data_IF_405118016147
#
_entry.id   IF_405118016147
#
_cell.length_a   1.000
_cell.length_b   1.000
_cell.length_c   1.000
_cell.angle_alpha   90.00
_cell.angle_beta   90.00
_cell.angle_gamma   90.00
#
_symmetry.space_group_name_H-M   'P 1'
#
loop_
_entity.id
_entity.type
_entity.pdbx_description
1 polymer ?
#
# COMPACT_ATOMS: atom_id res chain seq x y z
N UNK A 1 -7.24 2.60 -16.43
CA UNK A 1 -8.01 1.30 -16.37
C UNK A 1 -9.11 1.66 -17.46
N UNK A 2 -10.04 2.44 -16.71
CA UNK A 2 -11.39 2.19 -17.32
C UNK A 2 -11.43 2.57 -19.06
N UNK A 3 -10.42 3.14 -19.69
CA UNK A 3 -10.38 3.41 -21.26
C UNK A 3 -10.13 1.71 -21.88
N UNK A 4 -8.99 1.28 -20.83
CA UNK A 4 -8.73 -0.09 -21.55
C UNK A 4 -10.03 -1.21 -21.42
N UNK A 5 -10.00 -1.32 -20.80
CA UNK A 5 -11.86 -1.79 -20.47
C UNK A 5 -12.59 -1.64 -21.46
N UNK A 6 -13.21 -0.05 -21.70
CA UNK A 6 -13.88 0.16 -22.99
C UNK A 6 -13.15 -0.36 -24.23
N UNK A 7 -11.91 -0.57 -24.36
CA UNK A 7 -11.35 -0.68 -25.51
C UNK A 7 -11.51 -2.66 -25.99
N UNK A 8 -11.22 -3.28 -24.43
CA UNK A 8 -11.83 -4.33 -24.50
C UNK A 8 -13.32 -4.88 -25.10
N UNK A 9 -14.33 -4.55 -24.73
CA UNK A 9 -15.27 -4.30 -24.79
C UNK A 9 -15.94 -4.35 -26.37
N UNK A 10 -15.07 -3.79 -26.87
CA UNK A 10 -15.62 -3.29 -28.71
C UNK A 10 -14.33 -3.96 -29.22
N UNK A 11 -13.15 -4.60 -28.97
CA UNK A 11 -12.02 -4.95 -29.88
C UNK A 11 -11.96 -6.05 -29.45
N UNK A 12 -11.95 -7.52 -29.70
CA UNK A 12 -11.52 -8.57 -29.66
C UNK A 12 -10.61 -9.10 -29.84
N UNK A 13 -9.30 -8.65 -30.09
CA UNK A 13 -8.16 -8.67 -30.25
C UNK A 13 -7.19 -7.88 -29.15
N UNK A 14 -7.52 -7.36 -28.08
CA UNK A 14 -7.16 -6.44 -27.40
C UNK A 14 -6.94 -7.30 -25.96
N UNK A 15 -5.49 -7.43 -25.83
CA UNK A 15 -4.78 -8.36 -24.72
C UNK A 15 -4.72 -7.22 -23.57
N UNK A 16 -4.35 -7.85 -22.08
CA UNK A 16 -3.79 -7.49 -20.92
C UNK A 16 -2.84 -7.97 -20.62
N UNK A 17 -1.88 -7.10 -20.13
CA UNK A 17 -0.42 -8.13 -19.06
C UNK A 17 -1.13 -7.57 -17.81
N UNK A 18 -0.73 -8.65 -17.27
CA UNK A 18 -0.54 -8.50 -15.40
C UNK A 18 0.03 -7.25 -14.84
N UNK A 19 1.01 -6.89 -15.52
CA UNK A 19 2.10 -5.97 -14.63
C UNK A 19 2.00 -4.98 -13.98
N UNK A 20 1.01 -4.14 -14.37
CA UNK A 20 0.72 -3.20 -13.73
C UNK A 20 -1.31 -3.31 -13.44
N UNK A 21 -1.61 -4.61 -13.30
CA UNK A 21 -2.80 -4.70 -13.06
C UNK A 21 -2.72 -5.20 -11.40
N UNK A 22 -2.54 -3.83 -10.44
CA UNK A 22 -2.17 -3.77 -9.25
C UNK A 22 -3.57 -3.73 -8.33
N UNK A 23 -4.53 -3.40 -9.07
CA UNK A 23 -5.80 -3.62 -8.00
C UNK A 23 -6.90 -4.35 -7.76
N UNK A 24 -7.05 -4.49 -6.71
CA UNK A 24 -7.94 -5.93 -5.83
C UNK A 24 -8.55 -6.28 -7.19
N UNK A 25 -9.14 -7.71 -7.16
CA UNK A 25 -9.86 -7.93 -8.33
C UNK A 25 -9.69 -8.09 -9.29
N UNK A 26 -9.04 -7.59 -10.11
CA UNK A 26 -8.81 -7.35 -11.14
C UNK A 26 -8.61 -8.28 -12.18
N UNK A 27 -7.96 -9.63 -12.26
CA UNK A 27 -7.70 -10.81 -12.80
C UNK A 27 -9.70 -11.71 -12.85
N UNK A 28 -10.12 -11.65 -11.94
CA UNK A 28 -10.84 -12.25 -11.67
C UNK A 28 -12.18 -11.28 -12.47
N UNK A 29 -12.21 -9.94 -12.45
CA UNK A 29 -12.85 -8.85 -13.22
C UNK A 29 -12.52 -9.21 -14.85
N UNK A 30 -11.54 -9.74 -15.58
CA UNK A 30 -11.33 -9.38 -16.54
C UNK A 30 -11.66 -10.87 -17.11
N UNK A 31 -11.12 -11.84 -16.22
CA UNK A 31 -11.73 -13.42 -17.10
C UNK A 31 -13.24 -13.16 -16.62
N UNK A 32 -14.30 -12.37 -15.59
CA UNK A 32 -15.70 -12.92 -15.85
C UNK A 32 -15.99 -11.67 -17.14
N UNK A 33 -15.59 -10.80 -17.37
CA UNK A 33 -15.63 -10.00 -18.49
C UNK A 33 -15.80 -9.87 -19.88
N UNK A 34 -14.52 -10.71 -19.49
CA UNK A 34 -13.09 -11.12 -21.23
C UNK A 34 -12.92 -12.51 -21.67
N UNK A 35 -12.99 -12.96 -20.05
CA UNK A 35 -12.47 -14.20 -20.37
C UNK A 35 -10.94 -14.50 -20.35
N UNK A 36 -10.17 -15.24 -19.01
CA UNK A 36 -8.93 -15.73 -19.19
C UNK A 36 -8.25 -15.53 -19.82
N UNK A 37 -8.07 -16.30 -21.18
CA UNK A 37 -7.42 -16.29 -22.90
C UNK A 37 -6.86 -14.44 -22.87
N UNK A 38 -7.49 -13.77 -22.38
CA UNK A 38 -7.23 -12.24 -22.25
C UNK A 38 -6.30 -11.57 -21.10
N UNK A 39 -6.05 -12.24 -20.94
CA UNK A 39 -4.64 -11.96 -19.92
C UNK A 39 -3.44 -12.64 -20.27
N UNK A 40 -2.39 -11.76 -20.02
CA UNK A 40 -0.79 -12.60 -20.50
C UNK A 40 0.25 -12.25 -19.30
N UNK A 41 0.86 -12.68 -18.85
CA UNK A 41 1.93 -12.82 -18.28
C UNK A 41 3.12 -11.84 -18.31
N UNK A 42 3.19 -10.70 -17.20
CA UNK A 42 4.02 -9.59 -17.67
C UNK A 42 4.59 -9.51 -16.47
N UNK A 43 6.11 -8.28 -16.49
CA UNK A 43 6.72 -8.04 -15.12
C UNK A 43 6.94 -6.86 -15.21
N UNK A 44 6.61 -6.00 -15.99
CA UNK A 44 6.61 -3.98 -16.37
C UNK A 44 7.91 -4.23 -15.50
N UNK A 45 8.03 -2.89 -15.52
CA UNK A 45 9.32 -2.39 -14.86
C UNK A 45 10.27 -2.81 -13.99
N UNK A 46 11.10 -2.60 -13.78
CA UNK A 46 12.43 -3.33 -12.93
C UNK A 46 12.38 -2.94 -11.33
N UNK A 47 11.31 -1.63 -11.04
CA UNK A 47 10.72 -1.05 -10.10
C UNK A 47 9.57 -1.87 -9.53
N UNK A 48 8.96 -2.48 -10.25
CA UNK A 48 7.59 -3.68 -9.90
C UNK A 48 7.90 -5.16 -9.47
N UNK A 49 9.29 -5.57 -9.35
CA UNK A 49 10.17 -6.64 -9.46
C UNK A 49 9.06 -7.76 -9.34
N UNK A 50 8.66 -8.87 -8.64
CA UNK A 50 7.78 -9.94 -8.39
C UNK A 50 6.55 -10.01 -8.13
N UNK A 51 5.90 -8.54 -7.88
CA UNK A 51 4.45 -8.26 -7.97
C UNK A 51 3.23 -9.14 -8.74
N UNK A 52 3.62 -8.86 -9.62
CA UNK A 52 2.65 -9.89 -10.71
C UNK A 52 2.63 -11.05 -10.32
N UNK A 53 4.20 -11.57 -10.09
CA UNK A 53 4.12 -13.11 -9.87
C UNK A 53 2.70 -13.54 -8.98
N UNK A 54 3.60 -12.72 -7.36
CA UNK A 54 2.20 -12.64 -6.14
C UNK A 54 1.10 -12.56 -6.27
N UNK A 55 0.65 -11.50 -7.50
CA UNK A 55 -0.50 -11.19 -7.42
C UNK A 55 -1.92 -12.13 -8.62
N UNK A 56 -0.83 -12.94 -9.16
CA UNK A 56 -1.03 -14.40 -9.88
C UNK A 56 -1.23 -15.47 -8.92
N UNK A 57 -0.06 -15.61 -8.08
CA UNK A 57 -0.47 -16.74 -7.12
C UNK A 57 -1.12 -16.55 -5.99
N UNK A 58 -2.09 -15.76 -5.72
CA UNK A 58 -2.41 -15.47 -4.52
C UNK A 58 -4.18 -15.04 -5.16
N UNK A 59 -4.45 -15.29 -6.88
CA UNK A 59 -5.47 -14.73 -6.79
C UNK A 59 -6.73 -16.13 -7.04
N UNK A 60 -7.80 -15.64 -7.02
CA UNK A 60 -9.01 -17.00 -6.98
C UNK A 60 -9.00 -17.48 -8.24
N UNK A 61 -7.92 -17.12 -9.45
CA UNK A 61 -8.30 -18.04 -10.37
C UNK A 61 -7.73 -19.95 -10.58
N UNK A 62 -8.52 -20.79 -10.71
CA UNK A 62 -8.03 -22.30 -10.87
C UNK A 62 -6.95 -22.33 -11.53
N UNK A 63 -5.80 -23.55 -10.94
CA UNK A 63 -4.89 -23.56 -11.51
C UNK A 63 -4.48 -23.64 -12.97
N UNK A 64 -5.58 -23.71 -13.82
CA UNK A 64 -5.93 -24.12 -15.18
C UNK A 64 -5.48 -23.04 -15.82
N UNK A 65 -6.20 -21.90 -15.19
CA UNK A 65 -6.03 -20.35 -15.47
C UNK A 65 -4.87 -19.51 -14.95
N UNK A 66 -4.81 -19.69 -13.96
CA UNK A 66 -2.90 -19.79 -13.19
C UNK A 66 -2.03 -20.10 -14.27
N UNK A 67 -2.33 -21.16 -14.35
CA UNK A 67 -0.96 -21.82 -15.95
C UNK A 67 -1.76 -21.11 -17.29
N UNK A 68 -2.51 -20.32 -17.57
CA UNK A 68 -2.95 -19.92 -18.80
C UNK A 68 -2.23 -18.57 -18.72
N UNK A 69 -2.66 -17.99 -17.88
CA UNK A 69 -2.09 -16.54 -17.81
C UNK A 69 -0.67 -16.58 -17.36
N UNK A 70 0.08 -17.48 -16.95
CA UNK A 70 1.39 -17.04 -16.73
C UNK A 70 2.26 -18.24 -17.67
N UNK A 71 1.64 -18.63 -18.61
CA UNK A 71 2.72 -18.46 -19.89
C UNK A 71 1.41 -19.23 -20.93
N UNK A 72 0.86 -19.63 -20.71
CA UNK A 72 -0.10 -20.55 -22.20
C UNK A 72 -1.03 -19.51 -23.37
N UNK A 73 -1.40 -18.67 -22.42
CA UNK A 73 -1.98 -17.43 -23.17
C UNK A 73 -1.19 -16.91 -24.54
N UNK A 74 0.14 -16.34 -24.12
CA UNK A 74 1.38 -15.95 -24.68
C UNK A 74 1.64 -16.82 -25.69
N UNK A 75 1.92 -18.48 -25.26
CA UNK A 75 2.21 -19.37 -25.65
C UNK A 75 1.52 -19.39 -27.01
N UNK A 76 -0.21 -19.56 -27.28
CA UNK A 76 -1.13 -19.81 -28.24
C UNK A 76 -1.28 -18.58 -29.15
N UNK A 77 -0.77 -17.56 -28.62
CA UNK A 77 -0.90 -15.90 -28.88
C UNK A 77 0.29 -16.03 -30.23
N UNK A 78 1.36 -16.21 -29.73
CA UNK A 78 2.61 -16.17 -30.99
C UNK A 78 3.40 -17.64 -31.41
N UNK A 79 2.39 -18.45 -31.52
CA UNK A 79 2.35 -19.76 -31.82
C UNK A 79 3.91 -20.51 -31.32
N UNK A 80 3.88 -20.19 -30.43
CA UNK A 80 5.22 -21.07 -29.70
C UNK A 80 4.69 -22.42 -28.80
N UNK A 81 5.53 -23.41 -28.79
CA UNK A 81 5.47 -24.84 -27.69
C UNK A 81 5.70 -24.75 -26.79
N UNK A 82 4.94 -25.32 -26.09
CA UNK A 82 5.15 -25.12 -24.66
C UNK A 82 6.38 -25.60 -24.46
N UNK A 83 7.91 -24.94 -23.25
CA UNK A 83 8.94 -25.39 -22.97
C UNK A 83 8.55 -26.62 -21.95
N UNK A 84 9.33 -27.97 -22.09
CA UNK A 84 9.05 -28.92 -21.31
C UNK A 84 9.90 -29.21 -19.55
N UNK A 85 10.44 -28.00 -20.11
CA UNK A 85 12.12 -27.72 -18.61
C UNK A 85 11.88 -26.41 -18.11
N UNK A 86 12.18 -26.19 -17.30
CA UNK A 86 13.05 -24.61 -16.79
C UNK A 86 14.21 -24.31 -17.38
N UNK A 87 15.12 -23.80 -18.21
CA UNK A 87 15.98 -23.64 -18.89
C UNK A 87 16.96 -22.63 -18.01
N UNK A 88 16.46 -21.68 -17.21
CA UNK A 88 17.12 -21.14 -16.27
C UNK A 88 17.22 -21.61 -15.04
N UNK A 89 19.04 -21.72 -14.13
CA UNK A 89 19.63 -21.82 -13.21
C UNK A 89 18.81 -21.17 -12.66
N UNK A 90 18.45 -21.85 -11.07
CA UNK A 90 18.21 -21.07 -9.54
C UNK A 90 19.07 -20.56 -9.63
N UNK A 91 19.01 -18.93 -9.34
CA UNK A 91 19.69 -17.60 -8.66
C UNK A 91 20.14 -18.55 -7.27
N UNK A 92 21.52 -18.51 -6.65
CA UNK A 92 22.01 -18.92 -5.44
C UNK A 92 21.23 -18.04 -4.24
N UNK A 93 20.80 -16.62 -4.63
CA UNK A 93 19.87 -15.65 -3.54
C UNK A 93 18.44 -16.48 -3.07
N UNK A 94 17.81 -17.34 -4.20
CA UNK A 94 17.01 -18.03 -2.98
C UNK A 94 16.47 -19.31 -2.50
N UNK A 95 18.17 -19.20 -2.05
CA UNK A 95 18.73 -20.69 -0.46
C UNK A 95 17.89 -19.34 0.46
N UNK A 96 18.28 -17.47 0.62
CA UNK A 96 18.21 -17.19 1.10
C UNK A 96 17.11 -15.85 1.76
N UNK A 97 15.87 -16.33 0.71
CA UNK A 97 14.43 -16.18 0.12
C UNK A 97 13.43 -16.98 0.74
N UNK A 98 12.92 -17.73 1.67
CA UNK A 98 12.58 -18.54 2.30
C UNK A 98 10.80 -18.46 1.68
N UNK A 99 10.52 -17.14 2.80
CA UNK A 99 9.27 -16.27 2.61
C UNK A 99 8.86 -16.21 0.95
N UNK A 100 9.90 -15.42 0.42
CA UNK A 100 9.58 -15.34 -1.12
C UNK A 100 9.04 -16.56 -2.07
N UNK A 101 9.88 -17.35 -1.90
CA UNK A 101 9.76 -18.96 -2.25
C UNK A 101 8.38 -19.88 -1.97
N UNK A 102 7.64 -19.23 -0.41
CA UNK A 102 6.64 -19.71 -0.17
C UNK A 102 5.31 -18.82 -0.27
N UNK A 103 5.24 -17.77 -0.66
CA UNK A 103 4.66 -16.26 -1.02
C UNK A 103 4.46 -16.28 -2.70
N UNK A 104 5.27 -16.41 -3.40
CA UNK A 104 5.27 -16.41 -4.96
C UNK A 104 4.82 -17.82 -4.98
N UNK A 105 4.17 -19.22 -4.28
CA UNK A 105 3.29 -20.08 -4.94
C UNK A 105 2.31 -20.72 -3.96
N UNK A 106 1.34 -19.05 -3.64
CA UNK A 106 0.15 -18.75 -3.16
C UNK A 106 0.30 -19.26 -1.90
N UNK A 107 1.42 -19.56 -0.68
CA UNK A 107 1.60 -19.38 0.71
C UNK A 107 1.47 -18.18 1.48
N UNK A 108 1.03 -18.12 2.20
CA UNK A 108 1.48 -16.86 3.25
C UNK A 108 2.36 -16.46 4.18
N UNK A 109 2.75 -15.07 4.61
CA UNK A 109 3.57 -14.87 5.56
C UNK A 109 3.36 -15.62 6.90
N UNK A 110 3.97 -16.32 7.53
CA UNK A 110 3.85 -16.91 8.85
C UNK A 110 5.47 -17.01 9.51
N UNK A 111 5.31 -17.19 11.24
CA UNK A 111 6.63 -16.97 11.33
C UNK A 111 7.43 -15.37 11.58
N UNK A 112 6.84 -14.62 11.12
CA UNK A 112 7.37 -13.17 10.99
C UNK A 112 6.06 -12.07 11.58
N UNK A 113 6.50 -11.05 12.09
CA UNK A 113 5.79 -10.13 12.43
C UNK A 113 5.39 -9.06 11.32
N UNK A 114 3.79 -9.30 11.24
CA UNK A 114 3.43 -8.54 9.76
C UNK A 114 2.33 -7.09 10.43
N UNK A 115 2.97 -6.26 9.83
CA UNK A 115 2.00 -4.57 9.88
C UNK A 115 1.90 -3.71 8.64
N UNK A 116 0.50 -3.91 8.33
CA UNK A 116 0.25 -3.02 6.74
C UNK A 116 -0.35 -2.19 7.17
N UNK A 117 0.50 -1.02 6.93
CA UNK A 117 0.66 0.71 7.94
C UNK A 117 -0.14 1.50 6.84
N UNK A 118 -0.64 1.21 5.83
CA UNK A 118 -1.48 1.82 4.97
C UNK A 118 -2.43 1.62 4.44
N UNK A 119 -3.76 1.44 4.38
CA UNK A 119 -4.77 0.32 3.82
C UNK A 119 -6.59 1.68 4.00
N UNK A 120 -6.88 1.48 3.35
CA UNK A 120 -8.42 2.20 3.56
C UNK A 120 -9.62 1.17 3.31
N UNK A 121 -10.65 1.42 3.77
CA UNK A 121 -12.41 0.21 4.36
C UNK A 121 -12.51 1.15 3.22
N UNK A 122 -12.54 1.33 1.92
CA UNK A 122 -12.81 1.92 0.43
C UNK A 122 -11.81 2.47 -0.19
N UNK A 123 -12.36 1.80 -1.77
CA UNK A 123 -12.61 3.49 -2.24
C UNK A 123 -14.38 3.77 -2.97
N UNK A 124 -14.50 4.93 -2.73
CA UNK A 124 -15.95 5.11 -3.52
C UNK A 124 -15.34 5.53 -4.57
N UNK A 125 -15.17 5.07 -5.17
CA UNK A 125 -15.11 4.94 -6.93
C UNK A 125 -14.22 5.62 -7.43
N UNK A 126 -12.84 6.15 -7.39
CA UNK A 126 -12.03 7.55 -7.50
C UNK A 126 -10.91 6.60 -8.93
N UNK A 127 -11.42 5.92 -9.70
CA UNK A 127 -10.86 5.31 -10.70
C UNK A 127 -10.65 3.83 -10.71
N UNK A 128 -10.76 3.29 -9.63
CA UNK A 128 -10.91 1.81 -8.76
C UNK A 128 -12.12 1.30 -9.42
N UNK A 129 -11.89 -0.19 -10.14
CA UNK A 129 -13.26 -0.87 -10.58
C UNK A 129 -13.48 -1.91 -9.33
N UNK A 130 -14.17 -1.94 -8.47
CA UNK A 130 -14.28 -2.96 -7.43
C UNK A 130 -16.01 -2.92 -7.51
N UNK A 131 -16.34 -4.33 -7.60
CA UNK A 131 -17.77 -4.78 -7.72
C UNK A 131 -18.41 -5.35 -6.21
N UNK A 132 -17.72 -4.53 -4.97
CA UNK A 132 -18.36 -4.88 -4.04
C UNK A 132 -18.88 -3.64 -3.05
N UNK A 133 -18.78 -2.42 -3.27
CA UNK A 133 -18.90 -1.56 -2.33
C UNK A 133 -20.50 -0.99 -1.94
N UNK A 134 -21.53 -2.06 -2.07
CA UNK A 134 -23.02 -1.93 -1.42
C UNK A 134 -22.76 -2.27 0.02
N UNK A 135 -21.90 -2.53 0.99
CA UNK A 135 -22.40 -2.41 2.10
C UNK A 135 -20.83 -2.62 3.23
N UNK A 136 -20.72 -1.32 3.72
CA UNK A 136 -19.29 -0.88 4.15
C UNK A 136 -18.74 -1.89 5.19
N UNK A 137 -19.81 -2.38 6.39
CA UNK A 137 -19.22 -3.79 7.32
C UNK A 137 -19.00 -4.68 6.07
N UNK A 138 -19.71 -5.37 5.22
CA UNK A 138 -19.33 -6.61 4.42
C UNK A 138 -17.76 -6.32 3.52
N UNK A 139 -17.86 -5.16 2.96
CA UNK A 139 -16.98 -4.53 2.12
C UNK A 139 -15.70 -4.68 3.06
N UNK A 140 -15.13 -4.48 4.39
CA UNK A 140 -14.40 -4.47 5.73
C UNK A 140 -14.29 -5.69 5.50
N UNK A 141 -14.92 -6.49 5.70
CA UNK A 141 -15.02 -7.69 5.79
C UNK A 141 -14.27 -8.54 4.57
N UNK A 142 -14.32 -8.52 3.11
CA UNK A 142 -13.52 -9.26 2.60
C UNK A 142 -12.09 -8.63 2.17
N UNK A 143 -12.02 -7.29 2.89
CA UNK A 143 -10.65 -6.47 3.31
C UNK A 143 -9.54 -7.82 3.82
N UNK A 144 -10.69 -7.92 5.03
CA UNK A 144 -9.87 -8.73 6.42
C UNK A 144 -9.61 -10.15 5.81
N UNK A 145 -10.71 -10.91 5.29
CA UNK A 145 -10.54 -12.18 4.19
C UNK A 145 -8.99 -11.97 4.24
N UNK A 146 -8.40 -11.18 2.73
CA UNK A 146 -7.16 -11.15 2.17
C UNK A 146 -6.50 -10.62 3.37
N UNK A 147 -6.37 -9.97 4.04
CA UNK A 147 -5.35 -9.62 4.85
C UNK A 147 -5.02 -10.92 5.70
N UNK A 148 -6.02 -11.72 6.02
CA UNK A 148 -5.80 -13.43 6.90
C UNK A 148 -5.37 -14.04 5.52
N UNK A 149 -5.27 -14.01 4.62
CA UNK A 149 -4.87 -14.96 3.45
C UNK A 149 -3.57 -14.83 3.23
N UNK A 150 -2.99 -13.30 3.18
CA UNK A 150 -1.89 -12.91 3.02
C UNK A 150 -0.93 -13.00 4.50
N UNK A 151 -1.45 -13.41 5.62
CA UNK A 151 -0.56 -13.52 6.58
C UNK A 151 -0.06 -12.31 7.49
N UNK A 152 -1.14 -11.26 6.99
CA UNK A 152 -0.69 -10.05 7.48
C UNK A 152 -1.44 -10.09 9.36
N UNK A 153 -1.11 -9.85 10.73
CA UNK A 153 -1.22 -9.72 11.67
C UNK A 153 -1.72 -8.84 12.29
N UNK A 154 -1.37 -7.53 11.92
CA UNK A 154 -2.06 -6.23 11.94
C UNK A 154 -1.91 -5.34 11.18
N UNK A 155 -3.33 -4.48 10.75
CA UNK A 155 -3.44 -3.35 9.72
C UNK A 155 -3.53 -2.21 10.48
N UNK A 156 -3.49 -1.05 9.85
CA UNK A 156 -3.57 0.52 9.81
C UNK A 156 -4.93 0.99 8.04
N UNK A 157 -6.11 1.61 9.09
CA UNK A 157 -6.74 1.59 7.98
C UNK A 157 -7.02 3.31 8.34
N UNK A 158 -7.97 3.56 6.90
CA UNK A 158 -7.79 5.26 6.79
C UNK A 158 -9.73 5.16 6.32
N UNK A 159 -10.59 5.83 7.25
CA UNK A 159 -12.01 5.89 6.59
C UNK A 159 -12.00 6.64 5.34
N UNK A 160 -12.29 6.41 4.57
CA UNK A 160 -12.66 7.38 2.84
C UNK A 160 -13.33 7.95 3.69
N UNK A 161 -14.84 8.06 4.10
CA UNK A 161 -15.85 8.75 4.96
C UNK A 161 -15.29 10.03 5.38
N UNK A 162 -14.25 9.64 6.19
CA UNK A 162 -13.38 10.71 6.29
C UNK A 162 -12.31 11.35 6.36
N UNK A 163 -11.79 11.02 5.11
CA UNK A 163 -11.18 11.95 4.05
C UNK A 163 -11.89 12.58 3.09
N UNK A 164 -13.24 12.16 2.73
CA UNK A 164 -13.33 13.04 1.31
C UNK A 164 -15.25 13.61 1.89
N UNK A 165 -15.38 13.70 3.23
CA UNK A 165 -16.45 14.31 4.06
C UNK A 165 -15.95 15.02 5.46
N UNK A 166 -16.95 14.82 6.68
CA UNK A 166 -16.46 15.36 7.84
C UNK A 166 -15.86 14.37 8.76
N UNK A 167 -14.24 14.76 8.72
CA UNK A 167 -13.48 14.04 9.32
C UNK A 167 -13.65 13.31 10.70
N UNK A 168 -14.72 13.88 11.22
CA UNK A 168 -15.38 13.63 12.71
C UNK A 168 -16.19 12.42 13.11
N UNK A 169 -17.09 12.85 12.19
CA UNK A 169 -18.35 11.60 12.13
C UNK A 169 -17.64 10.61 11.10
N UNK A 170 -17.03 10.90 10.11
CA UNK A 170 -16.05 9.42 9.61
C UNK A 170 -15.33 8.65 10.04
N UNK A 171 -14.43 9.13 10.81
CA UNK A 171 -13.73 8.42 11.94
C UNK A 171 -14.17 7.88 13.21
N UNK A 172 -15.40 8.35 13.43
CA UNK A 172 -16.35 7.63 14.18
C UNK A 172 -17.20 6.43 13.82
N UNK A 173 -17.35 6.69 12.90
CA UNK A 173 -18.76 5.77 12.10
C UNK A 173 -17.52 4.57 11.85
N UNK A 174 -16.64 4.99 10.91
CA UNK A 174 -15.23 3.46 10.62
C UNK A 174 -14.79 2.90 12.08
N UNK A 175 -14.47 3.27 13.44
CA UNK A 175 -14.28 2.91 14.28
C UNK A 175 -15.23 2.20 15.04
N UNK A 176 -16.35 2.38 15.06
CA UNK A 176 -17.67 1.65 14.61
C UNK A 176 -17.47 -0.01 13.95
N UNK A 177 -17.87 0.51 13.10
CA UNK A 177 -17.97 -0.46 12.05
C UNK A 177 -16.60 -1.49 12.46
N UNK A 178 -15.61 -1.17 12.56
CA UNK A 178 -14.24 -2.16 12.58
C UNK A 178 -14.07 -2.52 13.98
N UNK A 179 -15.11 -2.27 15.04
CA UNK A 179 -15.14 -2.80 16.71
C UNK A 179 -14.91 -4.23 16.55
N UNK A 180 -15.62 -4.95 15.36
CA UNK A 180 -14.93 -6.25 15.42
C UNK A 180 -13.62 -6.81 15.15
N UNK A 181 -12.84 -6.31 14.47
CA UNK A 181 -11.72 -6.40 14.66
C UNK A 181 -10.66 -5.74 15.35
N UNK A 182 -11.02 -4.86 16.56
CA UNK A 182 -10.23 -4.58 17.42
C UNK A 182 -8.87 -5.69 17.94
N UNK A 183 -7.84 -4.73 17.82
CA UNK A 183 -6.55 -5.21 18.08
C UNK A 183 -6.08 -6.29 16.94
N UNK A 184 -6.41 -6.21 16.02
CA UNK A 184 -5.92 -6.42 14.53
C UNK A 184 -5.58 -5.07 13.68
N UNK A 185 -7.00 -4.98 13.75
CA UNK A 185 -6.75 -3.78 12.45
C UNK A 185 -7.23 -1.64 13.85
N UNK A 186 -6.81 -1.16 13.39
CA UNK A 186 -6.45 0.18 14.42
C UNK A 186 -6.67 1.51 12.51
N UNK A 187 -6.83 2.69 13.87
CA UNK A 187 -7.21 3.68 12.83
C UNK A 187 -6.24 4.27 12.53
N UNK A 188 -6.25 5.27 11.35
CA UNK A 188 -5.80 6.75 11.39
C UNK A 188 -6.64 7.48 11.41
N UNK A 189 -6.59 8.88 12.49
CA UNK A 189 -7.86 9.51 12.43
C UNK A 189 -7.27 10.39 11.27
N UNK A 190 -7.99 10.61 10.52
CA UNK A 190 -7.75 11.31 9.38
C UNK A 190 -8.16 13.18 9.83
N UNK A 191 -7.41 13.81 9.39
CA UNK A 191 -7.15 15.26 9.75
C UNK A 191 -7.48 16.09 8.64
N UNK A 192 -8.33 16.63 8.63
CA UNK A 192 -9.05 17.91 6.98
C UNK A 192 -8.86 18.98 7.70
N UNK A 193 -8.06 19.59 7.65
CA UNK A 193 -8.07 21.35 8.26
C UNK A 193 -8.81 21.96 7.57
N UNK A 194 -9.76 21.66 6.51
CA UNK A 194 -10.74 22.65 6.48
C UNK A 194 -12.26 22.34 7.43
N UNK A 195 -11.74 21.87 8.58
CA UNK A 195 -12.72 21.11 9.67
C UNK A 195 -12.38 21.67 10.59
N UNK A 196 -10.67 22.28 11.07
CA UNK A 196 -10.11 22.94 11.87
C UNK A 196 -10.92 23.43 13.11
N UNK A 197 -11.89 23.96 12.84
CA UNK A 197 -12.61 24.52 13.73
C UNK A 197 -13.23 23.70 14.32
N UNK A 198 -13.89 22.62 14.30
CA UNK A 198 -14.35 21.19 14.75
C UNK A 198 -13.67 20.46 15.44
N UNK A 199 -12.21 20.08 14.89
CA UNK A 199 -11.22 19.22 15.65
C UNK A 199 -10.55 20.55 16.78
N UNK A 200 -10.67 20.16 18.01
CA UNK A 200 -10.03 20.56 19.30
C UNK A 200 -8.93 19.48 19.74
N UNK A 201 -8.26 19.98 20.56
CA UNK A 201 -7.31 19.16 21.51
C UNK A 201 -8.60 18.21 22.26
N UNK A 202 -8.99 18.09 22.97
CA UNK A 202 -9.99 17.85 23.83
C UNK A 202 -10.74 16.56 23.01
N UNK A 203 -10.99 17.21 22.13
CA UNK A 203 -11.76 15.77 20.90
C UNK A 203 -10.55 14.73 20.28
N UNK A 204 -9.44 15.42 20.11
CA UNK A 204 -8.30 14.40 19.60
C UNK A 204 -7.61 13.65 21.21
N UNK A 205 -7.99 13.86 21.96
CA UNK A 205 -8.10 13.32 23.76
C UNK A 205 -9.06 11.98 23.80
N UNK A 206 -10.01 12.35 23.29
CA UNK A 206 -11.40 11.60 23.56
C UNK A 206 -11.25 10.26 22.34
N UNK A 207 -10.90 10.85 20.82
CA UNK A 207 -10.37 9.79 19.89
C UNK A 207 -8.87 8.66 20.44
N UNK A 208 -8.40 9.21 20.94
CA UNK A 208 -6.86 8.74 21.14
C UNK A 208 -6.75 7.84 22.53
N UNK A 209 -7.42 7.87 23.53
CA UNK A 209 -7.91 7.71 24.57
C UNK A 209 -8.67 6.20 24.60
N UNK A 210 -9.51 6.24 23.50
CA UNK A 210 -10.07 4.85 23.02
C UNK A 210 -9.58 3.99 22.57
N UNK A 211 -8.00 4.30 22.23
CA UNK A 211 -6.91 3.01 21.86
C UNK A 211 -7.28 2.32 20.43
N UNK A 212 -8.15 3.13 19.42
CA UNK A 212 -8.38 2.36 18.32
C UNK A 212 -7.76 3.21 17.40
N UNK A 213 -7.52 4.69 17.60
CA UNK A 213 -6.09 5.38 16.71
C UNK A 213 -5.11 5.52 17.09
N UNK A 214 -4.21 5.11 15.92
CA UNK A 214 -2.83 5.01 16.29
C UNK A 214 -1.54 6.42 15.67
N UNK A 215 -2.27 6.93 15.14
CA UNK A 215 -1.97 8.52 14.32
C UNK A 215 -2.62 8.98 13.32
N UNK A 216 -2.34 9.85 12.61
CA UNK A 216 -2.95 10.90 12.13
C UNK A 216 -2.73 9.94 10.42
N UNK A 217 -4.05 10.51 9.35
CA UNK A 217 -3.62 10.88 8.04
C UNK A 217 -4.24 11.89 7.48
N UNK A 218 -3.46 12.40 6.62
CA UNK A 218 -3.71 13.57 6.12
C UNK A 218 -3.62 13.25 4.19
N UNK A 219 -4.36 13.99 3.40
CA UNK A 219 -4.28 13.83 1.83
C UNK A 219 -4.41 15.27 1.24
N UNK A 220 -3.58 16.15 1.42
CA UNK A 220 -3.32 17.65 0.75
C UNK A 220 -3.71 17.65 -0.88
N UNK A 221 -3.36 16.88 -1.35
CA UNK A 221 -3.46 16.90 -3.33
C UNK A 221 -4.82 17.03 -3.03
N UNK A 222 -5.52 16.10 -2.89
CA UNK A 222 -7.05 16.06 -3.22
C UNK A 222 -8.21 16.94 -2.52
N UNK A 223 -7.19 17.57 -1.44
CA UNK A 223 -7.93 18.68 -0.68
C UNK A 223 -7.02 20.41 -1.30
N UNK A 224 -6.58 20.13 -2.82
CA UNK A 224 -5.65 21.16 -2.71
C UNK A 224 -5.81 22.42 -1.76
N UNK A 225 -4.94 21.49 -0.87
CA UNK A 225 -4.14 22.73 0.10
C UNK A 225 -2.71 22.34 0.32
N UNK A 226 -2.12 23.48 0.61
CA UNK A 226 -0.58 22.93 0.74
C UNK A 226 0.02 22.36 2.22
N UNK A 227 0.99 20.74 2.39
CA UNK A 227 0.86 20.27 3.18
C UNK A 227 1.62 21.22 4.44
N UNK A 228 2.62 21.98 4.25
CA UNK A 228 2.82 22.76 4.87
C UNK A 228 1.73 24.47 5.20
N UNK A 229 0.67 24.48 5.25
CA UNK A 229 -0.14 25.18 5.54
C UNK A 229 -0.55 25.33 7.12
N UNK A 230 -1.10 26.40 7.20
CA UNK A 230 -1.25 26.27 9.09
C UNK A 230 -2.08 25.74 10.05
N UNK A 231 -2.99 25.58 8.87
CA UNK A 231 -4.00 24.68 9.29
C UNK A 231 -4.10 23.41 9.68
N UNK A 232 -2.74 22.81 9.48
CA UNK A 232 -2.25 21.35 9.90
C UNK A 232 -1.53 21.53 11.34
N UNK A 233 -0.96 22.67 11.88
CA UNK A 233 -0.48 23.17 13.40
C UNK A 233 -0.95 22.37 14.07
N UNK A 234 -2.39 22.51 14.50
CA UNK A 234 -2.82 21.45 15.82
C UNK A 234 -2.56 20.35 15.71
N UNK A 235 -2.24 19.50 14.41
CA UNK A 235 -2.26 17.88 14.25
C UNK A 235 -0.63 18.12 14.13
N UNK A 236 0.53 18.57 13.37
CA UNK A 236 1.70 19.06 14.32
C UNK A 236 2.49 19.03 15.49
N UNK A 237 1.28 19.71 16.51
CA UNK A 237 1.89 20.08 18.24
C UNK A 237 1.16 18.90 18.85
N UNK A 238 -0.02 18.33 18.51
CA UNK A 238 -0.63 16.97 18.96
C UNK A 238 0.11 15.65 18.71
N UNK A 239 0.84 15.28 17.35
CA UNK A 239 1.63 14.43 17.33
C UNK A 239 2.91 14.58 17.75
N UNK A 240 3.81 16.16 18.09
CA UNK A 240 4.42 15.85 18.61
C UNK A 240 4.68 15.95 20.12
N UNK A 241 3.50 16.14 20.75
CA UNK A 241 3.44 15.90 22.15
C UNK A 241 3.33 14.60 22.70
N UNK A 242 2.76 13.72 21.95
CA UNK A 242 2.33 12.42 22.09
C UNK A 242 3.20 11.18 21.00
N UNK A 243 4.28 11.87 20.34
CA UNK A 243 5.26 10.72 19.86
C UNK A 243 4.46 10.09 18.55
N UNK A 244 3.19 10.86 17.82
CA UNK A 244 2.68 9.93 17.33
C UNK A 244 2.57 9.82 15.88
N UNK A 245 2.73 8.77 14.93
CA UNK A 245 2.56 8.41 13.67
C UNK A 245 1.65 9.44 12.44
N UNK A 246 2.00 9.68 11.50
CA UNK A 246 1.92 10.63 10.79
C UNK A 246 1.98 10.00 9.44
N UNK A 247 0.97 9.37 9.19
CA UNK A 247 0.75 8.89 7.37
C UNK A 247 0.65 10.11 6.29
N UNK A 248 1.46 10.88 5.80
CA UNK A 248 1.34 11.64 4.73
C UNK A 248 1.56 11.46 3.48
N UNK A 249 0.14 11.27 2.81
CA UNK A 249 -0.03 11.71 1.39
C UNK A 249 1.29 11.97 0.78
N UNK A 250 1.85 11.65 -0.20
CA UNK A 250 3.06 12.11 -0.92
C UNK A 250 3.05 12.15 -2.36
N UNK A 251 3.16 13.25 -3.22
CA UNK A 251 3.39 12.87 -4.66
C UNK A 251 4.43 13.87 -5.24
N UNK A 252 4.90 13.92 -6.21
CA UNK A 252 5.49 15.01 -6.88
C UNK A 252 5.15 16.22 -7.41
N UNK A 253 4.04 16.94 -6.52
CA UNK A 253 3.21 17.86 -6.75
C UNK A 253 3.11 19.06 -6.13
N UNK A 254 2.43 20.51 -6.38
CA UNK A 254 2.47 21.38 -5.62
C UNK A 254 2.12 21.33 -4.49
N UNK A 255 1.25 20.31 -3.99
CA UNK A 255 0.45 20.52 -2.90
C UNK A 255 1.43 19.34 -1.59
N UNK A 256 1.76 18.39 -2.01
CA UNK A 256 2.42 16.93 -0.93
C UNK A 256 3.99 16.54 -1.40
N UNK A 257 4.63 16.91 -2.31
CA UNK A 257 6.01 17.09 -2.36
C UNK A 257 6.61 16.83 -1.31
N UNK A 258 7.73 15.61 -0.89
CA UNK A 258 8.52 16.10 0.08
C UNK A 258 9.15 16.45 0.86
N UNK A 259 9.73 17.71 0.18
CA UNK A 259 10.89 18.67 0.40
C UNK A 259 9.60 20.19 0.87
N UNK A 260 8.59 20.24 1.00
CA UNK A 260 7.63 21.21 1.18
C UNK A 260 7.49 20.75 2.98
N UNK A 261 7.67 19.53 3.62
CA UNK A 261 7.86 19.12 4.83
C UNK A 261 8.79 19.76 5.47
N UNK A 262 10.07 20.00 5.03
CA UNK A 262 11.52 20.52 5.72
C UNK A 262 11.69 21.19 6.61
N UNK A 263 10.77 22.16 6.87
CA UNK A 263 10.61 23.17 7.93
C UNK A 263 9.63 22.40 9.10
N UNK A 264 8.92 21.47 8.35
CA UNK A 264 7.49 21.13 9.70
C UNK A 264 8.58 19.48 10.41
N UNK A 265 9.11 18.90 9.68
CA UNK A 265 10.16 18.15 10.28
C UNK A 265 11.52 18.02 10.95
N UNK A 266 11.63 18.88 10.87
CA UNK A 266 12.50 19.75 11.52
C UNK A 266 12.15 20.31 13.09
N UNK A 267 10.48 20.78 12.72
CA UNK A 267 10.11 21.30 13.99
C UNK A 267 9.76 20.66 14.71
N UNK A 268 8.56 19.65 14.29
CA UNK A 268 8.49 18.27 15.26
C UNK A 268 9.32 16.81 15.33
N UNK A 269 10.60 17.04 15.85
CA UNK A 269 10.99 16.01 15.81
C UNK A 269 10.82 14.51 16.52
N UNK A 270 9.66 14.66 17.36
CA UNK A 270 9.19 13.51 18.28
C UNK A 270 7.89 12.71 17.11
N UNK A 271 7.27 13.65 16.38
CA UNK A 271 5.94 13.11 15.70
C UNK A 271 6.82 12.40 14.51
N UNK A 272 6.27 10.57 13.97
CA UNK A 272 7.02 10.66 12.79
C UNK A 272 6.50 10.26 11.86
N UNK A 273 7.04 10.99 10.57
CA UNK A 273 6.55 11.37 9.25
C UNK A 273 6.73 10.08 8.71
N UNK A 274 5.40 9.20 8.03
CA UNK A 274 5.26 8.44 7.25
C UNK A 274 5.19 8.74 5.56
N UNK A 275 6.57 8.64 4.80
CA UNK A 275 5.58 9.49 3.74
C UNK A 275 4.68 8.00 2.47
N UNK A 276 3.93 7.85 2.65
CA UNK A 276 2.52 7.07 1.96
C UNK A 276 3.02 7.43 0.54
N UNK A 277 3.47 6.22 -0.31
CA UNK A 277 4.32 6.31 -1.59
C UNK A 277 5.16 6.87 -1.82
N UNK A 278 6.28 7.35 -0.74
CA UNK A 278 7.29 8.10 -0.35
C UNK A 278 7.56 9.00 -1.73
N UNK A 279 6.71 10.00 -2.15
CA UNK A 279 7.04 11.04 -2.56
C UNK A 279 6.64 10.62 -4.36
N UNK A 280 5.84 9.40 -4.82
CA UNK A 280 5.61 9.24 -6.15
C UNK A 280 6.22 9.60 -7.23
N UNK A 281 6.88 8.92 -8.08
CA UNK A 281 7.82 8.91 -9.05
C UNK A 281 9.01 8.92 -8.80
N UNK A 282 9.53 9.27 -9.61
CA UNK A 282 11.08 9.38 -9.49
C UNK A 282 12.13 10.46 -8.50
N UNK A 283 11.20 11.73 -9.02
CA UNK A 283 11.93 13.26 -8.37
C UNK A 283 11.17 13.03 -7.21
N UNK A 284 9.92 12.62 -6.80
CA UNK A 284 9.37 12.74 -5.37
C UNK A 284 10.35 11.38 -4.53
N UNK A 285 10.57 10.41 -4.98
CA UNK A 285 11.18 9.30 -4.52
C UNK A 285 12.80 10.26 -3.85
N UNK A 286 13.27 11.08 -4.88
CA UNK A 286 14.76 11.65 -4.55
C UNK A 286 14.54 12.49 -3.75
N UNK A 287 13.33 13.40 -3.66
CA UNK A 287 13.09 13.85 -2.50
C UNK A 287 12.41 13.26 -1.56
N UNK A 288 12.26 12.47 -0.93
CA UNK A 288 12.02 11.84 0.16
C UNK A 288 13.28 10.86 0.43
N UNK A 289 14.23 10.66 -0.24
CA UNK A 289 15.52 10.10 0.75
C UNK A 289 16.29 11.18 1.18
N UNK A 290 16.05 12.18 0.55
CA UNK A 290 16.77 13.23 0.94
C UNK A 290 16.15 13.88 2.35
N UNK A 291 14.49 14.11 2.67
CA UNK A 291 14.31 14.05 3.50
C UNK A 291 14.76 13.09 4.55
N UNK A 292 14.66 11.46 4.17
CA UNK A 292 14.87 10.88 5.73
C UNK A 292 16.47 10.99 6.23
N UNK A 293 17.47 11.72 4.84
CA UNK A 293 18.43 11.35 5.18
C UNK A 293 18.98 12.30 6.25
N UNK A 294 17.89 13.92 6.52
CA UNK A 294 18.54 15.13 6.62
C UNK A 294 17.72 14.78 8.11
N UNK A 295 16.33 14.06 8.20
CA UNK A 295 15.55 14.33 9.52
C UNK A 295 15.80 12.53 9.86
N UNK A 296 15.81 12.02 11.18
CA UNK A 296 15.63 10.48 12.21
C UNK A 296 14.37 10.08 12.32
N UNK A 297 13.41 11.46 12.13
CA UNK A 297 12.15 10.70 12.39
C UNK A 297 11.49 10.83 10.83
N UNK A 298 11.79 11.07 10.43
CA UNK A 298 10.77 10.62 8.52
C UNK A 298 11.28 8.98 8.26
N UNK A 299 10.07 8.67 7.69
CA UNK A 299 10.19 7.10 6.75
C UNK A 299 9.56 6.89 5.85
N UNK A 300 10.28 5.68 4.96
CA UNK A 300 9.25 6.05 3.64
C UNK A 300 8.38 4.36 3.73
N UNK A 301 7.05 4.59 2.81
CA UNK A 301 6.27 3.48 3.04
C UNK A 301 6.21 3.07 1.77
N UNK A 302 5.58 1.73 1.47
CA UNK A 302 6.20 1.09 0.14
C UNK A 302 5.44 0.80 -1.08
N UNK A 303 3.95 1.01 -0.60
CA UNK A 303 3.02 1.16 -1.56
C UNK A 303 2.97 1.85 -3.06
N UNK A 304 2.78 1.68 -4.11
CA UNK A 304 3.15 2.93 -5.24
C UNK A 304 4.14 3.01 -5.86
N UNK A 305 5.42 1.65 -5.23
CA UNK A 305 6.93 1.76 -5.75
C UNK A 305 6.92 1.71 -6.89
N UNK A 306 6.07 1.18 -7.95
CA UNK A 306 6.05 0.71 -9.09
C UNK A 306 5.63 1.71 -9.87
N UNK A 307 5.07 2.92 -9.45
CA UNK A 307 5.51 4.02 -10.08
C UNK A 307 6.73 5.00 -10.05
N UNK A 308 7.89 4.27 -9.71
CA UNK A 308 9.04 5.24 -10.02
C UNK A 308 9.93 4.06 -10.62
N UNK A 309 10.70 4.84 -11.25
CA UNK A 309 11.89 4.48 -12.21
C UNK A 309 12.92 4.16 -10.90
N UNK A 310 13.14 4.89 -10.02
CA UNK A 310 13.90 4.74 -9.14
C UNK A 310 13.37 3.36 -7.55
N UNK A 311 14.40 2.31 -7.82
CA UNK A 311 13.81 1.15 -6.99
C UNK A 311 14.01 1.27 -5.95
N UNK A 312 13.26 0.48 -5.09
CA UNK A 312 13.35 0.62 -3.85
C UNK A 312 14.63 0.40 -3.06
N UNK A 313 15.38 -1.10 -3.81
CA UNK A 313 16.57 -1.07 -3.82
C UNK A 313 17.69 -0.21 -3.11
N UNK A 314 17.66 0.40 -4.59
CA UNK A 314 18.30 1.71 -4.22
C UNK A 314 18.68 2.72 -3.19
N UNK A 315 16.96 2.90 -2.60
CA UNK A 315 16.87 3.71 -2.34
C UNK A 315 16.92 3.23 -0.10
N UNK A 316 17.10 1.80 -0.11
CA UNK A 316 17.31 1.24 0.86
C UNK A 316 19.32 1.33 0.96
N UNK A 317 19.71 1.36 -0.28
CA UNK A 317 21.16 1.41 -0.71
C UNK A 317 21.87 2.67 0.41
N UNK A 318 20.72 3.75 0.38
CA UNK A 318 20.94 5.41 0.94
C UNK A 318 20.80 5.22 2.15
N UNK A 319 19.51 4.82 2.30
CA UNK A 319 18.92 5.00 3.88
C UNK A 319 19.06 3.79 4.44
N UNK A 320 19.46 2.26 4.31
CA UNK A 320 19.22 1.51 5.36
C UNK A 320 17.32 0.95 5.43
N UNK A 321 17.52 -0.01 5.70
CA UNK A 321 16.35 -1.13 5.43
C UNK A 321 15.11 -0.40 7.00
N UNK A 322 16.22 0.08 8.20
CA UNK A 322 15.22 0.44 9.41
C UNK A 322 14.62 2.18 8.82
N UNK A 323 14.56 2.66 7.54
CA UNK A 323 13.93 3.78 7.33
C UNK A 323 12.74 3.23 6.63
N UNK A 324 12.17 2.33 6.10
CA UNK A 324 10.93 1.49 5.56
C UNK A 324 10.24 1.42 6.15
N UNK A 325 9.10 1.47 6.03
CA UNK A 325 7.74 0.13 6.60
C UNK A 325 7.16 0.11 5.16
N UNK A 326 6.36 -1.53 5.41
CA UNK A 326 5.27 -1.47 4.70
C UNK A 326 3.92 -1.10 4.84
N UNK A 327 3.17 -0.69 3.70
CA UNK A 327 1.73 -0.33 3.27
C UNK A 327 1.67 -0.37 2.17
N UNK A 328 0.49 -0.99 1.93
CA UNK A 328 -0.14 -1.70 0.94
C UNK A 328 -1.23 -0.97 0.08
N UNK A 329 -1.95 0.34 0.63
CA UNK A 329 -2.87 0.61 0.39
C UNK A 329 -4.40 0.17 -0.06
N UNK A 330 -3.96 -0.93 0.49
CA UNK A 330 -5.07 -2.14 0.26
C UNK A 330 -6.72 -1.60 0.57
N UNK A 331 -7.87 -2.21 -0.72
CA UNK A 331 -9.14 -1.44 -0.63
C UNK A 331 -8.66 -0.55 -1.74
N UNK A 332 -8.08 0.11 -2.08
CA UNK A 332 -7.66 0.27 -3.76
C UNK A 332 -6.48 -0.75 -4.21
N UNK A 333 -5.85 -1.13 -3.72
CA UNK A 333 -4.47 -2.05 -4.28
C UNK A 333 -5.06 -3.63 -3.64
N UNK A 334 -4.28 -3.95 -4.57
CA UNK A 334 -4.06 -5.36 -4.38
C UNK A 334 -2.79 -5.82 -3.20
N UNK A 335 -2.78 -6.30 -2.13
CA UNK A 335 -2.56 -6.72 -1.10
C UNK A 335 -1.16 -7.68 -1.17
N UNK A 336 -1.30 -8.47 -2.37
CA UNK A 336 -0.21 -9.62 -2.64
C UNK A 336 0.31 -9.32 -4.02
N UNK A 337 -0.13 -8.12 -4.37
CA UNK A 337 1.06 -7.73 -5.16
C UNK A 337 2.04 -6.93 -4.64
N UNK A 338 1.43 -5.87 -3.67
CA UNK A 338 2.74 -4.89 -3.02
C UNK A 338 3.35 -5.51 -2.15
N UNK A 339 3.28 -6.83 -1.05
CA UNK A 339 4.40 -8.02 -0.61
C UNK A 339 4.92 -8.52 -1.29
N UNK A 340 4.65 -8.89 -2.04
CA UNK A 340 5.07 -9.96 -3.75
C UNK A 340 6.52 -8.67 -4.61
N UNK A 341 5.82 -7.65 -4.60
CA UNK A 341 7.13 -6.39 -4.74
C UNK A 341 8.13 -6.56 -3.88
N UNK A 342 7.50 -6.16 -2.32
CA UNK A 342 8.77 -5.92 -1.31
C UNK A 342 9.62 -7.51 -1.58
N UNK A 343 8.97 -8.67 -1.18
CA UNK A 343 9.67 -9.79 -1.00
C UNK A 343 10.29 -10.35 -1.87
N UNK A 344 10.35 -10.13 -3.18
CA UNK A 344 10.96 -10.01 -4.39
C UNK A 344 12.24 -9.64 -4.58
N UNK A 345 12.30 -8.28 -3.98
CA UNK A 345 13.55 -6.96 -3.63
C UNK A 345 14.92 -8.26 -4.11
N UNK A 346 16.24 -8.30 -4.79
CA UNK A 346 17.18 -8.78 -4.92
C UNK A 346 18.14 -9.21 -3.63
N UNK A 347 17.43 -9.26 -2.21
CA UNK A 347 17.87 -8.93 -1.07
C UNK A 347 17.64 -10.53 -0.01
N UNK A 348 18.44 -11.50 0.80
CA UNK A 348 17.80 -11.85 1.64
C UNK A 348 16.73 -11.61 2.47
N UNK A 349 15.82 -12.55 2.53
CA UNK A 349 14.21 -12.10 3.44
C UNK A 349 15.01 -11.51 4.58
N UNK A 350 15.77 -11.85 4.91
CA UNK A 350 16.18 -11.46 7.02
C UNK A 350 15.92 -9.70 6.69
N UNK A 351 16.97 -9.41 5.55
CA UNK A 351 17.12 -7.78 5.45
C UNK A 351 15.71 -7.12 5.27
N UNK A 352 14.64 -7.99 5.08
CA UNK A 352 13.28 -7.58 4.62
C UNK A 352 12.32 -7.53 5.12
N UNK A 353 12.51 -8.25 6.27
CA UNK A 353 11.71 -8.91 7.51
C UNK A 353 11.66 -7.42 8.56
N UNK A 354 12.42 -6.98 9.04
CA UNK A 354 12.01 -5.91 9.85
C UNK A 354 10.99 -4.73 9.24
N UNK A 355 10.68 -4.50 8.14
CA UNK A 355 9.97 -3.43 6.84
C UNK A 355 8.85 -4.03 7.06
N UNK A 356 9.06 -5.87 7.16
CA UNK A 356 7.25 -5.99 7.43
C UNK A 356 6.65 -5.77 8.59
N UNK A 357 7.23 -5.52 9.52
CA UNK A 357 6.28 -4.93 10.67
C UNK A 357 7.51 -4.75 11.77
N UNK A 358 8.32 -4.93 12.77
CA UNK A 358 9.08 -4.75 13.38
C UNK A 358 9.65 -3.32 13.25
N UNK A 359 9.84 -2.20 12.16
CA UNK A 359 10.32 -1.21 11.76
C UNK A 359 9.08 -0.37 12.07
N UNK A 360 7.93 -0.55 11.86
CA UNK A 360 6.77 0.42 12.58
C UNK A 360 6.21 -0.06 14.08
N UNK A 361 6.70 -1.19 14.54
CA UNK A 361 6.39 -1.36 15.74
C UNK A 361 7.23 -0.17 16.95
N UNK A 362 8.27 -0.16 16.50
CA UNK A 362 9.30 0.59 17.17
C UNK A 362 8.84 1.60 16.85
N UNK A 363 8.22 2.46 16.13
CA UNK A 363 7.48 3.63 15.83
C UNK A 363 6.01 3.84 17.48
N UNK A 364 5.45 2.55 17.32
CA UNK A 364 4.12 2.80 18.18
C UNK A 364 4.93 2.58 19.45
N UNK A 365 6.29 2.25 19.64
CA UNK A 365 6.74 1.45 20.90
C UNK A 365 6.92 3.34 21.61
N UNK A 366 7.30 4.30 20.67
CA UNK A 366 8.11 5.39 21.12
C UNK A 366 6.91 6.23 21.33
N UNK A 367 5.73 6.20 21.47
CA UNK A 367 3.82 6.95 21.62
C UNK A 367 4.24 7.08 23.33
N UNK A 368 4.01 8.27 23.53
CA UNK A 368 3.37 8.69 24.70
C UNK A 368 2.65 9.02 25.09
#
# INVERSE_FOLDING_TARGET
FGRVLDLMWRLPNIYLDISWLHMRDTFELIRDEFGIQRLVFGLGFKSHYGAAIGALAHSSLSEAEIEAVAHGNLERLLGLDPLPDKLAPEHPLLEQKPLWKSFRAGGRLEGVQTYDVHSHDGPFTRGWFLRDLGVPGKHLDRIMDHVDKNGIEQIVMISESALFGDPVAGNLEFERIAKKYRGKLHGYFVFNPYFKEDITEALLDDFFSRGFFVGFKVLPSYWQIKINDPGFTLMWEYAEKHHLPILQHTWNDSWNAPLMLSDVVGRYPNAKFILGHSGGGAAGRLEAEELALRFPNVYLELCGTFCSERSVLESMQVLGNHRFVFGSDTGGHNQSYELAALLSIPLPDQQLIPILGANFNKILKDRI
#
